data_IF_370107247950
#
_entry.id   IF_370107247950
#
_cell.length_a   1.000
_cell.length_b   1.000
_cell.length_c   1.000
_cell.angle_alpha   90.00
_cell.angle_beta   90.00
_cell.angle_gamma   90.00
#
_symmetry.space_group_name_H-M   'P 1'
#
loop_
_entity.id
_entity.type
_entity.pdbx_description
1 polymer ?
#
# COMPACT_ATOMS: atom_id res chain seq x y z
N UNK A 1 -13.76 -20.34 -11.09
CA UNK A 1 -13.63 -18.94 -12.32
C UNK A 1 -14.88 -18.08 -12.14
N UNK A 2 -16.12 -18.37 -12.79
CA UNK A 2 -17.22 -17.48 -12.50
C UNK A 2 -17.32 -16.42 -11.56
N UNK A 3 -16.84 -17.21 -9.71
CA UNK A 3 -16.62 -16.49 -8.87
C UNK A 3 -15.81 -15.26 -9.01
N UNK A 4 -15.18 -15.24 -9.52
CA UNK A 4 -14.07 -14.36 -9.70
C UNK A 4 -13.83 -12.96 -10.51
N UNK A 5 -14.79 -13.50 -11.62
CA UNK A 5 -14.81 -12.28 -12.46
C UNK A 5 -16.32 -12.01 -11.94
N UNK A 6 -17.32 -11.95 -10.97
CA UNK A 6 -18.32 -11.81 -10.08
C UNK A 6 -17.65 -10.37 -9.25
N UNK A 7 -16.64 -11.14 -8.61
CA UNK A 7 -15.82 -10.23 -7.62
C UNK A 7 -15.34 -8.85 -8.55
N UNK A 8 -14.32 -9.05 -9.36
CA UNK A 8 -14.06 -8.11 -10.65
C UNK A 8 -14.78 -6.83 -11.19
N UNK A 9 -16.02 -7.50 -11.01
CA UNK A 9 -17.15 -6.70 -12.14
C UNK A 9 -18.21 -6.36 -10.78
N UNK A 10 -18.33 -7.13 -9.35
CA UNK A 10 -18.75 -6.14 -8.67
C UNK A 10 -18.11 -4.66 -8.03
N UNK A 11 -16.65 -4.90 -7.90
CA UNK A 11 -15.80 -3.92 -7.56
C UNK A 11 -16.65 -2.39 -8.45
N UNK A 12 -16.49 -3.02 -9.71
CA UNK A 12 -16.29 -1.91 -11.14
C UNK A 12 -17.58 -2.13 -11.95
N UNK A 13 -18.46 -2.35 -11.51
CA UNK A 13 -20.03 -2.54 -12.34
C UNK A 13 -20.66 -0.89 -12.61
N UNK A 14 -20.66 -0.05 -13.40
CA UNK A 14 -21.38 1.06 -13.34
C UNK A 14 -22.90 0.65 -13.24
N UNK A 15 -22.99 1.18 -11.96
CA UNK A 15 -24.51 1.27 -11.18
C UNK A 15 -24.69 0.22 -9.73
N UNK A 16 -23.34 -0.37 -9.51
CA UNK A 16 -22.95 -0.79 -8.05
C UNK A 16 -22.10 0.24 -7.21
N UNK A 17 -22.89 0.93 -6.63
CA UNK A 17 -22.42 2.23 -5.78
C UNK A 17 -21.28 1.39 -4.68
N UNK A 18 -21.61 0.39 -4.64
CA UNK A 18 -20.55 -0.25 -2.69
C UNK A 18 -19.17 -0.26 -3.02
N UNK A 19 -18.52 -0.85 -3.88
CA UNK A 19 -17.06 -0.83 -3.92
C UNK A 19 -16.54 0.03 -4.01
N UNK A 20 -17.09 1.23 -5.05
CA UNK A 20 -16.31 2.63 -5.23
C UNK A 20 -16.61 3.50 -4.16
N UNK A 21 -17.76 3.12 -3.26
CA UNK A 21 -17.99 3.75 -1.77
C UNK A 21 -17.02 2.96 -0.67
N UNK A 22 -16.96 2.03 -0.88
CA UNK A 22 -15.78 1.65 0.23
C UNK A 22 -13.75 1.88 -0.34
N UNK A 23 -13.85 2.35 -1.63
CA UNK A 23 -12.68 2.28 -1.72
C UNK A 23 -12.54 3.89 -1.52
N UNK A 24 -13.31 4.92 -1.99
CA UNK A 24 -13.10 6.01 -1.38
C UNK A 24 -13.20 6.13 -0.16
N UNK A 25 -13.78 5.31 0.69
CA UNK A 25 -14.04 5.61 2.67
C UNK A 25 -12.43 5.05 2.65
N UNK A 26 -11.54 3.96 2.26
CA UNK A 26 -10.50 3.50 2.40
C UNK A 26 -9.63 4.82 2.32
N UNK A 27 -9.59 5.74 0.82
CA UNK A 27 -8.80 6.42 0.46
C UNK A 27 -8.70 8.01 1.19
N UNK A 28 -10.41 8.29 1.99
CA UNK A 28 -10.77 9.45 2.13
C UNK A 28 -10.79 11.00 1.46
N UNK A 29 -10.85 10.19 -0.32
CA UNK A 29 -11.11 10.86 -1.70
C UNK A 29 -11.95 10.30 -2.49
N UNK A 30 -12.66 10.82 -3.12
CA UNK A 30 -12.76 10.06 -4.47
C UNK A 30 -11.79 10.23 -5.53
N UNK A 31 -12.06 8.66 -6.60
CA UNK A 31 -10.97 8.63 -7.62
C UNK A 31 -11.30 9.57 -8.48
N UNK A 32 -10.29 10.34 -9.37
CA UNK A 32 -10.65 10.98 -10.52
C UNK A 32 -10.55 9.98 -11.42
N UNK A 33 -9.83 8.76 -11.47
CA UNK A 33 -9.59 8.07 -13.11
C UNK A 33 -9.56 6.20 -11.85
N UNK A 34 -10.73 6.01 -12.03
CA UNK A 34 -10.95 4.55 -11.41
C UNK A 34 -10.30 3.39 -11.83
N UNK A 35 -9.58 3.29 -13.14
CA UNK A 35 -8.51 2.51 -13.99
C UNK A 35 -7.23 2.46 -13.15
N UNK A 36 -6.69 3.58 -12.68
CA UNK A 36 -5.42 3.27 -11.82
C UNK A 36 -5.35 2.61 -10.29
N UNK A 37 -6.85 2.97 -10.04
CA UNK A 37 -7.01 1.75 -8.79
C UNK A 37 -7.43 0.07 -9.12
N UNK A 38 -8.20 0.15 -10.08
CA UNK A 38 -8.25 -1.45 -10.84
C UNK A 38 -7.08 -1.94 -10.92
N UNK A 39 -5.97 -1.32 -11.90
CA UNK A 39 -4.91 -1.75 -12.12
C UNK A 39 -4.41 -2.41 -10.37
N UNK A 40 -4.14 -1.05 -9.74
CA UNK A 40 -3.60 -1.34 -8.65
C UNK A 40 -3.96 -2.24 -7.36
N UNK A 41 -5.07 -2.95 -7.58
CA UNK A 41 -5.38 -3.93 -6.88
C UNK A 41 -5.93 -5.27 -7.56
N UNK A 42 -5.10 -5.15 -8.87
CA UNK A 42 -5.04 -6.27 -9.73
C UNK A 42 -3.40 -7.28 -9.51
N UNK A 43 -3.41 -8.12 -9.34
CA UNK A 43 -2.14 -8.76 -8.57
C UNK A 43 -1.60 -9.75 -10.18
N UNK A 44 -0.33 -9.99 -10.61
CA UNK A 44 0.31 -10.19 -11.57
C UNK A 44 -0.35 -11.77 -12.00
N UNK A 45 -0.68 -12.77 -10.40
CA UNK A 45 -1.47 -13.71 -11.08
C UNK A 45 -2.76 -13.60 -11.48
N UNK A 46 -3.51 -13.03 -11.68
CA UNK A 46 -5.02 -13.13 -12.10
C UNK A 46 -4.75 -12.99 -14.02
N UNK A 47 -5.90 -13.94 -13.67
CA UNK A 47 -6.09 -14.53 -15.35
C UNK A 47 -7.28 -14.26 -16.04
N UNK A 48 -7.70 -13.07 -17.02
CA UNK A 48 -9.17 -13.53 -17.42
C UNK A 48 -9.52 -14.57 -17.98
N UNK A 49 -10.94 -14.52 -18.45
CA UNK A 49 -11.92 -15.86 -18.86
C UNK A 49 -11.11 -16.23 -20.36
N UNK A 50 -10.46 -15.15 -20.89
CA UNK A 50 -9.89 -15.87 -22.78
C UNK A 50 -8.48 -16.23 -22.30
N UNK A 51 -7.74 -16.23 -21.06
CA UNK A 51 -6.12 -16.76 -20.80
C UNK A 51 -5.38 -15.69 -21.32
N UNK A 52 -5.70 -14.21 -21.03
CA UNK A 52 -5.07 -13.38 -21.55
C UNK A 52 -4.79 -12.62 -19.71
N UNK A 53 -3.96 -12.07 -19.76
CA UNK A 53 -3.31 -11.41 -18.58
C UNK A 53 -4.25 -9.55 -18.50
N UNK A 54 -5.07 -9.51 -17.74
CA UNK A 54 -5.07 -8.24 -17.27
C UNK A 54 -3.95 -6.86 -17.07
N UNK A 55 -4.02 -5.88 -16.97
CA UNK A 55 -3.08 -4.91 -16.61
C UNK A 55 -3.15 -4.71 -15.18
N UNK A 56 -1.78 -5.56 -14.85
CA UNK A 56 -1.99 -5.32 -12.94
C UNK A 56 -0.88 -4.42 -12.50
N UNK A 57 -0.60 -4.88 -11.28
CA UNK A 57 -0.24 -4.06 -10.25
C UNK A 57 1.19 -3.55 -10.24
N UNK A 58 2.50 -4.16 -11.12
CA UNK A 58 3.90 -4.16 -11.04
C UNK A 58 4.53 -2.82 -11.08
N UNK A 59 3.67 -2.36 -12.81
CA UNK A 59 3.98 -1.05 -12.71
C UNK A 59 4.13 0.14 -11.96
N UNK A 60 2.77 0.28 -10.90
CA UNK A 60 2.39 0.87 -9.84
C UNK A 60 3.52 1.10 -9.00
N UNK A 61 3.30 -0.60 -8.49
CA UNK A 61 4.36 -0.54 -7.37
C UNK A 61 6.16 -0.21 -7.71
N UNK A 62 6.38 -0.41 -9.17
CA UNK A 62 7.65 0.27 -9.75
C UNK A 62 7.49 1.93 -9.04
N UNK A 63 6.73 2.37 -9.36
CA UNK A 63 6.71 3.95 -9.32
C UNK A 63 6.60 4.21 -7.81
N UNK A 64 5.67 3.45 -7.12
CA UNK A 64 5.46 3.53 -5.51
C UNK A 64 6.78 3.71 -4.60
N UNK A 65 7.81 2.63 -4.97
CA UNK A 65 9.09 2.39 -4.01
C UNK A 65 9.96 4.04 -4.09
N UNK A 66 10.09 5.07 -5.18
CA UNK A 66 10.25 6.09 -5.26
C UNK A 66 9.18 6.95 -4.36
N UNK A 67 8.46 6.89 -4.40
CA UNK A 67 7.22 7.76 -3.95
C UNK A 67 7.35 7.69 -2.63
N UNK A 68 6.65 5.98 -2.25
CA UNK A 68 6.73 5.92 -0.65
C UNK A 68 8.22 6.29 0.14
N UNK A 69 9.33 5.75 -0.89
CA UNK A 69 10.69 6.41 -0.12
C UNK A 69 11.06 7.80 0.21
N UNK A 70 10.52 8.44 -0.66
CA UNK A 70 10.29 10.06 -0.57
C UNK A 70 9.45 10.75 0.50
N UNK A 71 8.41 10.09 0.57
CA UNK A 71 7.25 10.59 1.06
C UNK A 71 7.60 9.84 3.16
N UNK A 72 8.12 8.86 3.13
CA UNK A 72 8.68 8.41 4.32
C UNK A 72 9.79 9.11 4.84
N UNK A 73 10.30 9.40 4.10
CA UNK A 73 12.04 10.54 4.64
C UNK A 73 11.41 11.90 4.69
N UNK A 74 10.64 12.45 4.56
CA UNK A 74 10.27 13.48 4.60
C UNK A 74 9.52 13.59 5.87
N UNK A 75 8.40 12.91 5.82
CA UNK A 75 7.96 12.57 7.10
C UNK A 75 8.56 12.59 8.38
N UNK A 76 9.97 11.87 8.60
CA UNK A 76 10.35 11.07 9.25
C UNK A 76 11.51 11.84 9.54
N UNK A 77 12.14 12.66 8.55
CA UNK A 77 13.30 14.29 8.80
C UNK A 77 12.54 15.50 9.97
N UNK A 78 11.03 15.81 9.29
CA UNK A 78 10.27 16.51 9.97
C UNK A 78 10.16 16.31 11.65
N UNK A 79 9.28 14.71 11.49
CA UNK A 79 9.13 13.82 12.84
C UNK A 79 10.10 14.41 14.14
N UNK A 80 11.27 14.05 13.42
CA UNK A 80 12.42 13.52 14.34
C UNK A 80 13.70 14.65 13.95
N UNK A 81 13.70 15.91 14.44
CA UNK A 81 14.68 16.71 13.91
C UNK A 81 15.77 16.50 14.55
N UNK A 82 16.23 15.85 15.58
CA UNK A 82 17.48 15.95 15.96
C UNK A 82 17.92 14.45 16.29
N UNK A 83 17.32 13.67 15.05
CA UNK A 83 17.96 12.52 14.59
C UNK A 83 18.97 12.32 13.63
N UNK A 84 20.32 11.66 13.18
CA UNK A 84 21.05 11.25 12.91
C UNK A 84 20.79 10.31 11.51
N UNK A 85 20.96 10.74 10.26
CA UNK A 85 20.67 10.32 9.10
C UNK A 85 20.38 8.43 9.44
N UNK A 86 21.91 7.68 10.20
CA UNK A 86 21.26 6.37 10.06
C UNK A 86 20.35 5.68 11.11
N UNK A 87 19.72 6.43 11.73
CA UNK A 87 18.54 6.20 12.73
C UNK A 87 17.59 6.85 11.46
N UNK A 88 17.64 7.69 10.36
CA UNK A 88 16.67 7.89 9.90
C UNK A 88 15.83 6.86 9.01
N UNK A 89 17.34 6.53 8.66
CA UNK A 89 17.19 5.28 7.11
C UNK A 89 16.73 4.33 7.73
N UNK A 90 17.00 3.99 9.40
CA UNK A 90 16.83 2.21 9.73
C UNK A 90 15.55 2.80 10.35
N UNK A 91 14.63 3.86 10.96
CA UNK A 91 13.02 3.30 11.02
C UNK A 91 12.77 3.97 9.74
N UNK A 92 12.83 4.32 8.27
CA UNK A 92 12.34 4.44 6.90
C UNK A 92 12.38 2.58 6.81
N UNK A 93 13.41 2.24 6.83
CA UNK A 93 13.47 0.77 6.43
C UNK A 93 12.43 -0.29 7.06
N UNK A 94 12.12 -0.16 8.24
CA UNK A 94 11.25 -0.86 9.30
C UNK A 94 9.75 -0.53 8.30
N UNK A 95 9.33 0.89 7.89
CA UNK A 95 8.34 1.56 7.68
C UNK A 95 7.90 0.49 6.22
N UNK A 96 8.73 0.72 5.73
CA UNK A 96 8.66 0.12 4.12
C UNK A 96 8.77 -0.82 3.58
N UNK A 97 9.29 -1.80 4.47
CA UNK A 97 9.32 -3.36 4.49
C UNK A 97 8.15 -3.96 4.35
N UNK A 98 8.09 -5.02 3.33
CA UNK A 98 7.28 -6.24 3.40
C UNK A 98 6.62 -6.14 3.98
N UNK A 99 6.92 -6.96 5.44
CA UNK A 99 5.82 -7.19 6.60
C UNK A 99 5.30 -6.12 6.93
N UNK A 100 5.72 -5.13 7.06
CA UNK A 100 4.81 -3.56 7.53
C UNK A 100 4.29 -3.40 6.73
N UNK A 101 4.11 -3.21 5.23
CA UNK A 101 2.74 -2.94 3.91
C UNK A 101 2.73 -3.79 4.01
N UNK A 102 2.70 -5.03 4.12
CA UNK A 102 1.38 -6.43 3.97
C UNK A 102 1.04 -6.25 5.00
N UNK A 103 1.18 -6.44 6.72
CA UNK A 103 0.57 -6.42 7.58
C UNK A 103 -0.91 -4.99 7.36
N UNK A 104 0.07 -3.35 6.94
CA UNK A 104 -1.25 -2.27 6.93
C UNK A 104 -2.05 -2.96 5.50
N UNK A 105 -1.91 -3.48 5.03
CA UNK A 105 -2.77 -3.14 3.83
C UNK A 105 -3.81 -4.30 4.22
N UNK A 106 -3.87 -5.26 5.19
CA UNK A 106 -4.48 -6.32 5.69
C UNK A 106 -5.04 -5.31 6.40
N UNK A 107 -4.66 -4.57 7.60
CA UNK A 107 -5.42 -3.82 8.70
C UNK A 107 -6.48 -2.82 8.20
N UNK A 108 -6.18 -2.47 6.56
CA UNK A 108 -6.98 -1.41 5.69
C UNK A 108 -8.33 -2.69 4.95
N UNK A 109 -7.97 -3.36 5.35
CA UNK A 109 -8.79 -4.56 4.78
C UNK A 109 -8.73 -4.39 2.43
N UNK A 110 -7.49 -4.59 2.46
CA UNK A 110 -7.31 -4.40 0.87
C UNK A 110 -7.13 -5.78 0.63
N UNK A 111 -7.57 -6.68 1.57
CA UNK A 111 -7.55 -8.35 1.19
C UNK A 111 -8.83 -8.92 0.57
N UNK A 112 -9.53 -7.19 1.04
CA UNK A 112 -11.11 -8.29 0.50
C UNK A 112 -11.30 -7.45 -0.59
N UNK A 113 -10.53 -6.31 -1.17
CA UNK A 113 -10.39 -5.71 -2.53
C UNK A 113 -9.36 -6.15 -3.96
N UNK A 114 -8.35 -6.39 -3.28
CA UNK A 114 -7.19 -7.33 -4.56
C UNK A 114 -7.74 -8.57 -4.97
N UNK A 115 -7.78 -8.44 -5.98
CA UNK A 115 -8.02 -9.59 -6.64
C UNK A 115 -6.42 -10.54 -7.03
N UNK A 116 -6.71 -11.49 -6.82
CA UNK A 116 -5.57 -12.42 -7.15
C UNK A 116 -5.32 -14.09 -7.06
N UNK A 117 -4.78 -14.34 -8.08
CA UNK A 117 -5.49 -16.26 -8.22
C UNK A 117 -4.16 -16.42 -7.11
N UNK A 118 -4.92 -16.60 -5.51
CA UNK A 118 -3.78 -17.02 -4.83
C UNK A 118 -3.78 -18.49 -4.47
N UNK A 119 -3.02 -19.29 -4.24
CA UNK A 119 -2.90 -20.94 -4.07
C UNK A 119 -3.31 -20.69 -1.86
N UNK A 120 -4.45 -21.51 -1.53
CA UNK A 120 -4.60 -21.56 -0.08
C UNK A 120 -3.08 -22.03 -0.06
N UNK A 121 -2.08 -22.01 1.34
CA UNK A 121 -0.96 -22.09 1.87
C UNK A 121 0.27 -21.57 0.96
N UNK A 122 -0.02 -20.75 -0.07
CA UNK A 122 1.17 -20.33 -0.64
C UNK A 122 1.69 -19.39 0.44
N UNK A 123 2.98 -19.24 0.78
CA UNK A 123 3.97 -18.64 1.82
C UNK A 123 4.46 -16.79 1.28
N UNK A 124 3.91 -16.69 -0.04
CA UNK A 124 3.66 -15.48 -0.76
C UNK A 124 2.92 -14.62 -0.13
N UNK A 125 3.03 -14.09 0.90
CA UNK A 125 2.06 -13.60 1.77
C UNK A 125 1.85 -11.69 1.97
N UNK A 126 2.76 -11.59 0.58
CA UNK A 126 3.07 -10.26 -0.19
C UNK A 126 2.48 -9.38 -0.94
N UNK A 127 0.99 -10.00 -1.16
CA UNK A 127 0.11 -9.84 -2.49
C UNK A 127 -0.24 -8.67 -1.90
N UNK A 128 -0.82 -8.00 -0.52
CA UNK A 128 -1.35 -7.30 -0.53
C UNK A 128 -0.49 -6.18 -0.14
N UNK A 129 0.77 -5.95 0.31
CA UNK A 129 1.61 -5.36 0.55
C UNK A 129 1.93 -4.75 -0.68
N UNK A 130 2.41 -5.65 -2.14
CA UNK A 130 2.51 -5.27 -3.32
C UNK A 130 0.63 -4.24 -3.94
N UNK A 131 -0.44 -4.48 -3.43
CA UNK A 131 -1.45 -3.45 -4.06
C UNK A 131 -1.59 -2.64 -2.94
N UNK A 132 -1.02 -2.33 -1.78
CA UNK A 132 -0.69 -0.78 -1.58
C UNK A 132 0.22 -0.19 -1.90
N UNK A 133 1.19 -0.67 -2.15
CA UNK A 133 2.29 0.05 -2.80
C UNK A 133 1.75 0.83 -4.43
N UNK A 134 1.18 -0.45 -4.83
CA UNK A 134 0.56 0.53 -6.10
C UNK A 134 -0.73 1.09 -6.06
N UNK A 135 -1.70 1.05 -5.02
CA UNK A 135 -2.53 2.28 -4.67
C UNK A 135 -1.68 3.07 -4.52
N UNK A 136 -0.56 3.31 -3.61
CA UNK A 136 0.03 4.64 -3.30
C UNK A 136 0.51 5.72 -4.67
N UNK A 137 1.09 4.86 -5.65
CA UNK A 137 1.22 5.08 -7.10
C UNK A 137 0.07 5.12 -8.00
N UNK A 138 -0.91 4.91 -7.59
CA UNK A 138 -1.99 5.08 -8.46
C UNK A 138 -2.84 6.40 -7.88
N UNK A 139 -2.90 6.86 -6.10
CA UNK A 139 -2.74 8.29 -5.85
C UNK A 139 -1.98 9.19 -6.75
N UNK A 140 -0.84 8.80 -6.32
CA UNK A 140 0.18 9.87 -7.17
C UNK A 140 -0.02 10.20 -8.40
N UNK A 141 -1.03 9.08 -9.37
CA UNK A 141 -0.91 9.47 -10.41
C UNK A 141 -2.16 10.19 -11.22
N UNK A 142 -2.92 9.97 -10.06
CA UNK A 142 -4.60 10.29 -10.23
C UNK A 142 -4.56 11.75 -9.51
N UNK A 143 -3.91 12.37 -8.21
CA UNK A 143 -3.90 13.13 -7.32
C UNK A 143 -2.62 13.98 -7.51
N UNK A 144 -1.87 13.55 -7.48
CA UNK A 144 -0.21 13.96 -7.44
C UNK A 144 0.35 14.02 -6.24
N UNK A 145 1.31 14.21 -6.24
CA UNK A 145 2.41 14.11 -4.78
C UNK A 145 1.72 14.53 -3.55
N UNK A 146 1.00 16.09 -3.23
CA UNK A 146 0.88 16.48 -2.30
C UNK A 146 -0.68 15.38 -1.77
N UNK A 147 -1.46 14.86 -2.44
CA UNK A 147 -2.61 14.18 -2.12
C UNK A 147 -2.01 12.94 -1.70
N UNK A 148 -1.04 12.36 -1.86
CA UNK A 148 -0.38 10.97 -1.70
C UNK A 148 0.41 11.04 -0.73
N UNK A 149 0.91 12.07 -0.64
CA UNK A 149 1.87 13.00 0.87
C UNK A 149 0.80 12.12 1.83
N UNK A 150 -0.36 13.04 1.73
CA UNK A 150 -1.55 13.00 2.88
C UNK A 150 -2.32 12.20 3.07
N UNK A 151 -2.20 11.17 2.19
CA UNK A 151 -2.40 10.09 2.64
C UNK A 151 -1.40 9.04 3.32
N UNK A 152 -0.27 8.78 2.50
CA UNK A 152 0.79 7.97 3.31
C UNK A 152 0.98 8.37 5.22
N UNK A 153 1.11 10.12 5.22
CA UNK A 153 1.02 10.68 6.69
C UNK A 153 -0.10 10.25 7.14
N UNK A 154 -1.65 10.51 7.18
CA UNK A 154 -2.73 10.47 7.81
C UNK A 154 -2.70 9.12 7.82
N UNK A 155 -3.87 8.37 6.67
CA UNK A 155 -4.25 7.25 6.79
C UNK A 155 -3.30 5.62 6.54
N UNK A 156 -2.28 6.24 6.68
CA UNK A 156 -1.23 4.75 6.32
C UNK A 156 -0.24 4.83 7.77
N UNK A 157 0.79 5.74 8.09
CA UNK A 157 1.69 6.07 9.11
C UNK A 157 0.78 6.79 10.19
N UNK A 158 -0.05 7.53 10.40
CA UNK A 158 -1.55 8.03 11.36
C UNK A 158 -2.14 7.48 12.27
N UNK A 159 -2.62 6.15 11.24
CA UNK A 159 -3.62 4.71 11.97
C UNK A 159 -2.86 3.21 12.12
N UNK A 160 -2.04 3.34 11.64
CA UNK A 160 -1.38 1.91 11.54
C UNK A 160 0.25 2.05 12.34
N UNK A 161 0.58 3.05 12.60
CA UNK A 161 2.09 2.75 13.08
C UNK A 161 1.99 4.08 14.15
N UNK A 162 3.32 3.10 15.03
CA UNK A 162 3.69 4.68 15.48
C UNK A 162 5.17 4.72 15.33
N UNK A 163 5.26 6.19 15.18
CA UNK A 163 6.85 6.33 14.95
C UNK A 163 7.95 6.68 16.21
N UNK A 164 7.30 6.78 17.62
CA UNK A 164 7.49 6.60 18.95
C UNK A 164 8.11 5.46 19.48
N UNK A 165 7.12 4.54 19.03
CA UNK A 165 7.48 3.01 19.22
C UNK A 165 8.47 2.36 18.11
N UNK A 166 8.35 2.89 17.16
CA UNK A 166 9.49 2.02 16.04
C UNK A 166 10.69 3.10 16.79
N UNK A 167 10.99 4.46 16.47
CA UNK A 167 11.89 4.81 17.06
C UNK A 167 12.80 4.28 18.45
N UNK A 168 12.05 3.75 19.45
CA UNK A 168 12.66 3.43 20.94
C UNK A 168 12.97 1.91 20.47
N UNK A 169 12.30 1.06 19.69
CA UNK A 169 12.57 -0.26 19.30
C UNK A 169 14.55 -0.10 18.77
N UNK A 170 14.49 1.38 18.02
CA UNK A 170 15.81 1.35 17.41
C UNK A 170 16.54 1.67 18.03
N UNK A 171 16.45 2.67 19.61
CA UNK A 171 17.36 3.10 20.43
C UNK A 171 17.61 1.84 21.35
N UNK A 172 16.97 0.97 21.68
CA UNK A 172 16.96 -0.36 22.15
C UNK A 172 18.01 -1.36 21.68
N UNK A 173 17.40 -1.51 20.37
CA UNK A 173 18.42 -2.06 19.64
C UNK A 173 20.26 -1.85 19.42
N UNK A 174 20.39 -0.85 19.14
CA UNK A 174 21.80 -0.15 19.49
C UNK A 174 22.37 -0.05 20.76
N UNK A 175 21.78 0.26 21.55
CA UNK A 175 22.51 0.12 22.67
C UNK A 175 22.62 -1.22 23.27
N UNK A 176 21.71 -2.34 23.05
CA UNK A 176 22.32 -4.00 23.34
C UNK A 176 23.62 -4.29 22.37
N UNK A 177 23.88 -3.73 20.83
CA UNK A 177 24.98 -3.56 20.41
C UNK A 177 26.50 -3.81 20.64
N UNK A 178 26.49 -2.44 21.87
CA UNK A 178 27.26 -1.77 22.03
C UNK A 178 27.85 -2.20 23.65
N UNK A 179 27.00 -3.31 24.41
CA UNK A 179 27.45 -3.89 25.25
C UNK A 179 28.39 -5.14 24.92
#
# INVERSE_FOLDING_TARGET
MRLFFQQLKRLFIPGNKEPYLSLSQLLGFHPNNVKLYEQALTHRSSHLPDGKRPCNNERLEFLDDAILGATVADILYKHFPNKKEGFLTSVRSKIVQRETLNRIALEMGLDKMTVASIRPNSHNNCVYGNALEALIGAIYLDHGYRKCFKFVKERMIGHYLSLEKLARKEMNFKSNLLE
#
